data_IF_968227506542
#
_entry.id   IF_968227506542
#
_cell.length_a   1.000
_cell.length_b   1.000
_cell.length_c   1.000
_cell.angle_alpha   90.00
_cell.angle_beta   90.00
_cell.angle_gamma   90.00
#
_symmetry.space_group_name_H-M   'P 1'
#
loop_
_entity.id
_entity.type
_entity.pdbx_description
1 polymer ?
#
# COMPACT_ATOMS: atom_id res chain seq x y z
N UNK A 1 13.40 2.90 17.33
CA UNK A 1 13.17 2.14 16.34
C UNK A 1 13.93 1.82 15.75
N UNK A 2 14.78 0.18 16.19
CA UNK A 2 15.73 -0.87 15.68
C UNK A 2 15.36 -1.15 14.19
N UNK A 3 15.21 -1.00 12.97
CA UNK A 3 15.45 -1.47 11.95
C UNK A 3 15.96 -2.67 11.97
N UNK A 4 15.41 -3.95 11.76
CA UNK A 4 15.42 -5.53 12.11
C UNK A 4 16.95 -5.50 11.52
N UNK A 5 17.97 -5.59 12.22
CA UNK A 5 19.27 -5.92 11.57
C UNK A 5 19.53 -7.31 11.30
N UNK A 6 18.67 -7.73 10.63
CA UNK A 6 18.72 -9.25 10.20
C UNK A 6 20.27 -9.65 9.31
N UNK A 7 20.92 -9.36 9.94
CA UNK A 7 21.91 -10.29 8.87
C UNK A 7 22.35 -11.64 8.79
N UNK A 8 21.23 -12.24 8.86
CA UNK A 8 21.42 -13.46 8.70
C UNK A 8 20.65 -14.23 7.45
N UNK A 9 21.06 -15.51 6.63
CA UNK A 9 21.23 -15.88 5.49
C UNK A 9 19.44 -16.42 5.32
N UNK A 10 19.14 -16.50 6.55
CA UNK A 10 17.58 -16.38 5.98
C UNK A 10 16.99 -14.86 5.77
N UNK A 11 17.74 -13.87 5.86
CA UNK A 11 17.69 -12.86 5.38
C UNK A 11 17.58 -12.07 3.96
N UNK A 12 18.65 -12.31 3.37
CA UNK A 12 19.50 -13.02 2.20
C UNK A 12 18.70 -13.69 1.35
N UNK A 13 18.09 -14.90 1.99
CA UNK A 13 16.70 -15.77 1.49
C UNK A 13 15.41 -15.40 1.12
N UNK A 14 15.17 -14.35 1.98
CA UNK A 14 13.80 -13.69 1.76
C UNK A 14 14.10 -12.63 1.01
N UNK A 15 15.15 -11.52 1.03
CA UNK A 15 15.53 -10.27 -0.08
C UNK A 15 15.51 -10.99 -1.51
N UNK A 16 15.85 -11.77 -2.11
CA UNK A 16 16.10 -13.08 -3.24
C UNK A 16 15.08 -13.10 -3.74
N UNK A 17 14.21 -13.95 -2.84
CA UNK A 17 12.82 -14.08 -3.36
C UNK A 17 12.37 -12.94 -3.44
N UNK A 18 12.07 -11.79 -2.50
CA UNK A 18 11.30 -10.38 -2.90
C UNK A 18 11.48 -9.54 -4.28
N UNK A 19 13.26 -9.72 -4.55
CA UNK A 19 13.53 -9.37 -5.39
C UNK A 19 13.03 -10.13 -7.08
N UNK A 20 13.06 -11.52 -7.00
CA UNK A 20 12.62 -12.42 -7.98
C UNK A 20 11.21 -11.90 -8.17
N UNK A 21 10.12 -11.58 -7.14
CA UNK A 21 8.98 -11.40 -7.24
C UNK A 21 9.00 -10.07 -7.40
N UNK A 22 9.87 -9.16 -7.98
CA UNK A 22 9.62 -7.67 -8.39
C UNK A 22 9.82 -6.54 -7.41
N UNK A 23 10.03 -6.96 -6.17
CA UNK A 23 9.88 -6.01 -5.07
C UNK A 23 11.50 -5.84 -4.04
N UNK A 24 11.93 -5.39 -5.24
CA UNK A 24 13.46 -5.06 -4.76
C UNK A 24 13.96 -3.44 -3.50
N UNK A 25 14.38 -3.99 -2.56
CA UNK A 25 14.83 -3.37 -1.64
C UNK A 25 16.09 -2.69 -2.01
N UNK A 26 16.04 -2.01 -2.73
CA UNK A 26 17.73 -0.93 -3.34
C UNK A 26 17.89 -0.36 -1.94
N UNK A 27 19.41 -0.26 -2.11
CA UNK A 27 20.44 0.04 -0.98
C UNK A 27 19.72 1.52 -0.30
N UNK A 28 18.73 2.55 -1.45
CA UNK A 28 18.14 4.21 -1.44
C UNK A 28 16.70 3.72 -0.81
N UNK A 29 16.04 3.04 -0.93
CA UNK A 29 14.84 2.50 -1.02
C UNK A 29 14.65 2.49 0.46
N UNK A 30 15.13 1.09 1.27
CA UNK A 30 15.58 0.58 2.66
C UNK A 30 14.31 0.32 3.33
N UNK A 31 12.76 0.74 2.20
CA UNK A 31 11.58 -0.21 2.52
C UNK A 31 10.39 0.04 1.42
N UNK A 32 9.46 -1.08 1.27
CA UNK A 32 8.53 -1.16 0.52
C UNK A 32 7.76 -0.11 0.41
N UNK A 33 7.50 0.39 -1.63
CA UNK A 33 6.42 1.24 -1.79
C UNK A 33 5.04 0.05 -2.29
N UNK A 34 4.20 1.15 -2.48
CA UNK A 34 3.30 0.60 -2.93
C UNK A 34 2.50 -0.47 -3.43
N UNK A 35 3.71 -0.35 -4.43
CA UNK A 35 3.80 -1.44 -5.88
C UNK A 35 4.58 -2.67 -5.39
N UNK A 36 5.59 -2.72 -4.63
CA UNK A 36 6.18 -3.54 -3.94
C UNK A 36 5.03 -4.91 -2.93
N UNK A 37 4.17 -3.79 -2.12
CA UNK A 37 3.21 -4.43 -1.34
C UNK A 37 2.58 -5.05 -2.13
N UNK A 38 1.73 -4.86 -3.04
CA UNK A 38 0.91 -5.39 -3.97
C UNK A 38 1.39 -6.72 -4.31
N UNK A 39 2.65 -6.65 -4.99
CA UNK A 39 2.91 -7.68 -5.51
C UNK A 39 3.06 -8.68 -4.37
N UNK A 40 3.79 -8.41 -3.65
CA UNK A 40 4.30 -9.16 -2.03
C UNK A 40 2.90 -9.64 -1.20
N UNK A 41 1.61 -8.83 -1.55
CA UNK A 41 0.94 -9.25 -0.85
C UNK A 41 -0.36 -10.49 -1.84
N UNK A 42 0.08 -10.76 -3.13
CA UNK A 42 -0.59 -11.26 -4.19
C UNK A 42 -0.09 -13.20 -3.13
N UNK A 43 -1.23 -14.07 -2.92
CA UNK A 43 -1.25 -15.28 -2.35
C UNK A 43 0.08 -16.06 -2.73
N UNK A 44 0.36 -16.53 -4.12
CA UNK A 44 1.66 -17.06 -4.38
C UNK A 44 3.21 -16.40 -4.18
N UNK A 45 2.75 -15.11 -4.17
CA UNK A 45 4.35 -14.36 -3.27
C UNK A 45 4.10 -14.43 -1.74
N UNK A 46 2.90 -14.61 -1.15
CA UNK A 46 3.32 -15.04 0.57
C UNK A 46 3.71 -16.09 0.50
N UNK A 47 3.17 -16.99 -0.34
CA UNK A 47 3.78 -18.73 0.05
C UNK A 47 5.41 -18.89 0.01
N UNK A 48 5.67 -18.26 -1.36
CA UNK A 48 7.16 -18.05 -1.80
C UNK A 48 8.28 -18.01 -0.65
N UNK A 49 7.75 -16.00 -0.23
CA UNK A 49 8.78 -16.18 0.88
C UNK A 49 8.30 -16.39 2.29
N UNK A 50 6.89 -16.87 2.74
CA UNK A 50 7.20 -17.49 4.13
C UNK A 50 7.82 -19.13 4.01
N UNK A 51 7.62 -19.74 3.12
CA UNK A 51 8.56 -20.97 2.58
C UNK A 51 9.94 -21.03 3.01
N UNK A 52 10.45 -19.69 2.80
CA UNK A 52 12.39 -19.69 3.82
C UNK A 52 12.43 -19.21 4.82
N UNK A 53 10.94 -18.98 5.47
CA UNK A 53 11.28 -18.77 7.18
C UNK A 53 11.07 -20.24 7.77
N UNK A 54 11.48 -20.79 8.71
CA UNK A 54 11.26 -21.97 9.80
C UNK A 54 10.13 -21.80 9.71
N UNK A 55 9.34 -23.20 9.81
CA UNK A 55 7.93 -23.75 9.91
C UNK A 55 7.86 -23.44 11.59
N UNK A 56 6.76 -22.85 11.70
CA UNK A 56 6.07 -23.20 13.30
C UNK A 56 4.58 -22.83 12.91
N UNK A 57 4.28 -23.13 13.91
CA UNK A 57 2.37 -23.08 14.67
C UNK A 57 1.75 -21.26 13.88
N UNK A 58 3.00 -20.71 13.85
CA UNK A 58 2.30 -19.32 13.69
C UNK A 58 2.32 -18.97 12.28
N UNK A 59 3.08 -19.90 11.28
CA UNK A 59 3.37 -19.56 9.53
C UNK A 59 1.91 -19.77 9.34
N UNK A 60 1.14 -20.18 9.60
CA UNK A 60 -0.71 -20.45 8.67
C UNK A 60 -1.10 -19.33 9.28
N UNK A 61 -0.87 -18.53 10.15
CA UNK A 61 -1.89 -17.63 10.79
C UNK A 61 -1.16 -16.04 10.41
N UNK A 62 0.30 -16.41 10.02
CA UNK A 62 1.02 -14.94 9.13
C UNK A 62 0.66 -15.66 7.74
N UNK A 63 0.45 -16.18 7.32
CA UNK A 63 -0.90 -16.65 5.90
C UNK A 63 -1.53 -15.69 5.58
N UNK A 64 -2.69 -16.51 6.58
CA UNK A 64 -4.10 -15.92 6.33
C UNK A 64 -3.85 -14.18 6.49
N UNK A 65 -3.10 -14.03 7.37
CA UNK A 65 -3.19 -12.22 7.87
C UNK A 65 -2.52 -11.97 6.09
N UNK A 66 -1.70 -12.21 5.76
CA UNK A 66 -0.97 -11.43 4.80
C UNK A 66 -1.59 -11.54 3.33
N UNK A 67 -2.70 -12.80 3.17
CA UNK A 67 -3.66 -12.97 2.23
C UNK A 67 -5.17 -12.40 2.35
N UNK A 68 -5.41 -11.94 3.42
CA UNK A 68 -6.74 -11.61 4.03
C UNK A 68 -6.20 -9.76 3.41
N UNK A 69 -4.91 -9.17 3.89
CA UNK A 69 -4.66 -7.94 3.76
C UNK A 69 -4.78 -7.84 2.48
N UNK A 70 -3.90 -8.04 1.63
CA UNK A 70 -3.85 -8.58 -0.34
C UNK A 70 -5.36 -7.96 -0.52
N UNK A 71 -6.38 -9.10 -0.03
CA UNK A 71 -7.70 -8.67 -0.26
C UNK A 71 -8.06 -7.51 -0.04
N UNK A 72 -8.14 -7.08 1.35
CA UNK A 72 -8.50 -5.74 1.68
C UNK A 72 -7.82 -4.90 1.05
N UNK A 73 -6.38 -4.63 0.01
CA UNK A 73 -6.11 -3.86 -0.39
C UNK A 73 -6.52 -3.39 -1.34
N UNK A 74 -7.16 -4.88 -2.33
CA UNK A 74 -7.68 -5.23 -4.03
C UNK A 74 -9.00 -4.32 -3.54
N UNK A 75 -9.40 -4.04 -2.78
CA UNK A 75 -10.60 -3.37 -2.58
C UNK A 75 -10.92 -2.05 -2.51
N UNK A 76 -9.55 -1.23 -1.91
CA UNK A 76 -9.44 0.13 -1.96
C UNK A 76 -9.57 0.77 -3.35
N UNK A 77 -10.70 1.19 -3.98
CA UNK A 77 -10.90 1.58 -5.12
C UNK A 77 -11.53 2.66 -5.18
N UNK A 78 -10.90 3.48 -6.21
CA UNK A 78 -11.54 4.83 -6.30
C UNK A 78 -13.02 5.12 -7.08
N UNK A 79 -13.67 4.27 -6.71
CA UNK A 79 -14.87 4.35 -6.92
C UNK A 79 -15.55 3.33 -5.55
N UNK A 80 -17.58 4.18 -5.28
CA UNK A 80 -18.03 3.33 -4.67
C UNK A 80 -17.85 1.57 -4.82
N UNK A 81 -18.14 0.92 -3.62
CA UNK A 81 -18.02 -0.82 -3.34
C UNK A 81 -19.87 -0.83 -3.39
N UNK A 82 -19.82 -2.17 -4.41
CA UNK A 82 -20.98 -2.94 -4.26
C UNK A 82 -21.02 -3.15 -2.57
N UNK A 83 -22.08 -3.89 -2.53
CA UNK A 83 -22.91 -5.03 -1.40
C UNK A 83 -22.27 -6.06 -1.37
N UNK A 84 -21.82 -6.85 -1.83
CA UNK A 84 -20.82 -8.06 -2.17
C UNK A 84 -19.50 -7.60 -1.72
N UNK A 85 -19.13 -6.41 -2.15
CA UNK A 85 -17.39 -6.09 -2.37
C UNK A 85 -17.25 -5.08 -0.72
N UNK A 86 -18.09 -4.93 -0.16
CA UNK A 86 -18.09 -4.40 0.85
C UNK A 86 -18.37 -5.60 2.43
N UNK A 87 -19.12 -6.65 2.24
CA UNK A 87 -19.17 -8.11 2.65
C UNK A 87 -17.90 -8.68 2.49
N UNK A 88 -16.83 -8.79 1.00
CA UNK A 88 -15.88 -9.30 0.71
C UNK A 88 -14.59 -8.26 1.86
N UNK A 89 -15.00 -7.00 2.21
CA UNK A 89 -13.86 -5.96 2.88
C UNK A 89 -13.95 -6.59 4.29
N UNK A 90 -15.27 -6.62 4.05
CA UNK A 90 -15.52 -6.72 6.29
C UNK A 90 -15.61 -8.58 6.95
N UNK A 91 -15.41 -9.34 5.62
CA UNK A 91 -14.77 -10.95 5.67
C UNK A 91 -12.68 -10.56 5.44
N UNK A 92 -12.46 -10.06 5.12
CA UNK A 92 -11.34 -10.02 4.87
C UNK A 92 -10.68 -8.88 6.35
N UNK A 93 -11.16 -7.95 6.49
CA UNK A 93 -10.87 -7.78 8.34
C UNK A 93 -11.26 -8.65 9.64
N UNK A 94 -12.23 -9.36 9.37
CA UNK A 94 -12.38 -10.50 10.36
C UNK A 94 -11.28 -11.76 10.48
N UNK A 95 -10.84 -12.17 8.96
CA UNK A 95 -9.73 -12.79 9.08
C UNK A 95 -8.31 -12.15 9.03
N UNK A 96 -8.18 -10.95 9.09
CA UNK A 96 -6.92 -10.12 9.39
C UNK A 96 -6.70 -10.36 11.19
N UNK A 97 -8.01 -9.82 11.71
CA UNK A 97 -7.88 -9.82 13.62
C UNK A 97 -7.88 -11.14 14.07
N UNK A 98 -8.82 -12.18 13.39
CA UNK A 98 -8.57 -13.52 13.96
C UNK A 98 -7.28 -13.88 13.18
N UNK A 99 -6.73 -13.81 12.52
CA UNK A 99 -5.05 -14.19 12.24
C UNK A 99 -3.90 -13.67 13.00
N UNK A 100 -4.61 -12.33 13.53
CA UNK A 100 -3.37 -10.97 14.46
C UNK A 100 -3.70 -11.52 15.50
N UNK A 101 -4.99 -12.15 16.08
CA UNK A 101 -5.04 -12.94 17.67
C UNK A 101 -4.34 -14.06 17.55
N UNK A 102 -4.21 -14.74 16.63
CA UNK A 102 -3.74 -15.90 16.87
C UNK A 102 -1.68 -16.21 16.87
N UNK A 103 -0.99 -15.02 16.07
CA UNK A 103 0.57 -14.99 16.07
C UNK A 103 0.61 -14.15 17.19
N UNK A 104 0.02 -13.23 16.97
CA UNK A 104 0.69 -11.54 17.64
C UNK A 104 -0.52 -11.06 18.81
N UNK A 105 -1.31 -12.15 18.91
CA UNK A 105 -2.19 -11.45 20.68
C UNK A 105 -1.63 -10.44 21.51
N UNK A 106 -0.69 -10.86 21.99
CA UNK A 106 -0.06 -9.88 23.15
C UNK A 106 0.39 -8.35 22.64
N UNK A 107 0.76 -8.69 21.31
CA UNK A 107 1.62 -7.10 20.96
C UNK A 107 0.64 -5.88 20.73
N UNK A 108 1.08 -5.38 20.79
CA UNK A 108 0.31 -3.56 20.28
C UNK A 108 0.14 -3.47 18.72
N UNK A 109 -1.02 -2.94 18.39
CA UNK A 109 -1.31 -2.66 16.89
C UNK A 109 -0.61 -1.07 16.68
N UNK A 110 -0.05 -0.63 15.13
CA UNK A 110 0.03 0.77 15.10
C UNK A 110 -1.53 1.01 15.10
N UNK A 111 -1.47 2.42 15.00
CA UNK A 111 -2.28 3.57 14.92
C UNK A 111 -2.91 3.03 13.53
N UNK A 112 -2.11 3.45 11.91
CA UNK A 112 -2.96 2.88 11.03
C UNK A 112 -3.68 1.43 10.82
N UNK A 113 -3.38 0.04 11.93
CA UNK A 113 -3.97 -1.12 11.65
C UNK A 113 -5.02 -0.96 12.75
N UNK A 114 -5.03 -0.32 13.94
CA UNK A 114 -6.11 0.04 14.52
C UNK A 114 -7.75 0.67 13.71
N UNK A 115 -7.20 1.65 12.91
CA UNK A 115 -8.41 2.23 11.76
C UNK A 115 -8.66 1.36 11.32
N UNK A 116 -7.96 0.48 10.58
CA UNK A 116 -8.36 -0.71 9.72
C UNK A 116 -9.58 -1.85 10.48
N UNK A 117 -9.04 -2.52 11.67
CA UNK A 117 -9.81 -3.11 11.88
C UNK A 117 -10.80 -2.66 12.96
N UNK A 118 -11.17 -1.26 13.10
CA UNK A 118 -12.01 -1.16 13.88
C UNK A 118 -13.32 -0.12 13.17
N UNK A 119 -12.37 0.92 12.58
CA UNK A 119 -12.88 2.27 11.68
C UNK A 119 -13.35 1.87 10.47
N UNK A 120 -12.74 1.27 9.45
CA UNK A 120 -13.06 1.33 7.78
C UNK A 120 -14.53 0.52 7.30
N UNK A 121 -15.00 -0.62 8.02
CA UNK A 121 -16.52 -0.76 7.86
C UNK A 121 -17.37 0.33 7.85
N UNK A 122 -17.66 1.03 9.25
CA UNK A 122 -18.35 2.29 9.60
C UNK A 122 -18.22 3.08 8.21
N UNK A 123 -16.77 3.49 8.08
CA UNK A 123 -16.79 4.55 6.84
C UNK A 123 -16.85 4.13 5.73
N UNK A 124 -16.81 3.06 4.83
CA UNK A 124 -17.23 2.41 3.85
C UNK A 124 -18.61 2.13 3.66
N UNK A 125 -18.89 2.41 4.66
CA UNK A 125 -20.78 1.99 4.80
C UNK A 125 -21.26 3.54 4.70
N UNK A 126 -20.92 4.43 5.54
CA UNK A 126 -20.98 5.54 5.39
C UNK A 126 -20.58 6.69 4.24
N UNK A 127 -19.65 6.02 3.39
CA UNK A 127 -18.82 6.50 2.57
C UNK A 127 -19.06 5.82 1.17
N UNK A 128 -18.72 5.05 1.46
CA UNK A 128 -19.24 3.99 -0.18
C UNK A 128 -17.91 3.14 -0.42
N UNK A 129 -16.54 3.92 -0.12
CA UNK A 129 -15.19 3.59 0.04
C UNK A 129 -14.06 4.19 0.01
N UNK A 130 -13.24 3.50 0.71
CA UNK A 130 -11.84 4.31 1.52
C UNK A 130 -11.10 4.48 0.25
N UNK A 131 -10.77 4.66 -1.38
CA UNK A 131 -9.94 5.09 -2.21
C UNK A 131 -9.89 6.04 -2.13
N UNK A 132 -11.46 6.93 -2.40
CA UNK A 132 -11.29 8.42 -2.76
C UNK A 132 -10.37 9.35 -2.05
N UNK A 133 -10.53 9.14 -0.62
CA UNK A 133 -9.62 9.46 0.56
C UNK A 133 -8.32 9.65 0.71
N UNK A 134 -7.73 8.05 -0.13
CA UNK A 134 -6.21 8.02 -0.49
C UNK A 134 -5.45 9.17 -0.92
N UNK A 135 -4.40 9.62 -0.41
CA UNK A 135 -3.29 10.43 -0.47
C UNK A 135 -2.78 9.52 -2.28
N UNK A 136 -3.38 8.41 -3.21
CA UNK A 136 -2.68 8.18 -3.89
C UNK A 136 -2.86 8.93 -5.22
N UNK A 137 -3.70 9.91 -5.39
CA UNK A 137 -4.53 10.57 -6.09
C UNK A 137 -3.38 11.87 -6.27
N UNK A 138 -3.25 12.63 -4.82
CA UNK A 138 -1.90 13.53 -4.63
C UNK A 138 -0.58 12.93 -5.26
N UNK A 139 -0.42 11.95 -4.95
CA UNK A 139 0.93 11.04 -5.31
C UNK A 139 1.45 10.58 -6.50
N UNK A 140 -0.05 10.49 -7.44
CA UNK A 140 -0.17 10.61 -9.03
C UNK A 140 0.06 11.85 -9.54
N UNK A 141 -0.73 12.89 -9.49
CA UNK A 141 -0.31 14.51 -9.52
C UNK A 141 1.07 14.98 -9.30
N UNK A 142 1.63 14.57 -8.56
CA UNK A 142 3.08 14.97 -8.03
C UNK A 142 4.04 13.93 -8.86
N UNK A 143 3.81 13.34 -9.77
CA UNK A 143 4.32 12.60 -10.78
C UNK A 143 4.23 14.03 -12.11
N UNK A 144 3.44 14.31 -11.95
CA UNK A 144 3.13 15.16 -13.17
C UNK A 144 3.86 16.41 -12.98
N UNK A 145 3.71 16.93 -11.88
CA UNK A 145 4.30 18.40 -11.61
C UNK A 145 5.82 18.00 -11.79
N UNK A 146 6.55 16.83 -10.74
CA UNK A 146 7.79 16.74 -11.00
C UNK A 146 8.41 16.76 -13.02
N UNK A 147 7.43 15.84 -13.71
CA UNK A 147 7.62 15.67 -14.97
C UNK A 147 7.81 17.35 -15.63
N UNK A 148 7.25 17.79 -15.11
CA UNK A 148 6.86 19.26 -15.74
C UNK A 148 7.69 20.31 -14.81
N UNK A 149 8.35 19.91 -14.12
CA UNK A 149 9.41 21.04 -13.09
C UNK A 149 10.37 20.80 -13.96
N UNK A 150 11.30 19.65 -14.92
CA UNK A 150 12.22 19.23 -15.06
C UNK A 150 12.46 19.84 -16.94
N UNK A 151 10.56 19.79 -17.41
CA UNK A 151 10.45 20.25 -18.54
C UNK A 151 10.27 21.68 -18.88
N UNK A 152 10.08 22.76 -17.65
CA UNK A 152 10.29 23.92 -17.22
C UNK A 152 11.49 24.43 -16.42
N UNK A 153 12.71 23.48 -16.67
CA UNK A 153 13.61 23.75 -15.68
C UNK A 153 14.78 25.11 -15.98
N UNK A 154 14.87 25.36 -17.01
CA UNK A 154 14.87 26.92 -18.02
C UNK A 154 14.47 28.17 -18.13
N UNK A 155 13.07 27.79 -17.25
CA UNK A 155 12.38 29.01 -16.79
C UNK A 155 13.34 29.54 -15.13
N UNK A 156 14.13 30.68 -15.34
CA UNK A 156 14.58 31.39 -14.37
C UNK A 156 13.90 31.83 -12.96
N UNK A 157 12.68 32.38 -13.66
CA UNK A 157 11.46 32.78 -12.69
C UNK A 157 10.38 31.85 -12.43
N UNK A 158 10.71 31.65 -10.86
CA UNK A 158 9.66 30.67 -10.32
C UNK A 158 8.84 31.21 -10.55
N UNK A 159 7.76 31.84 -10.17
CA UNK A 159 6.65 32.42 -10.40
C UNK A 159 6.30 31.92 -11.81
N UNK A 160 6.90 32.43 -12.61
CA UNK A 160 6.84 32.21 -14.30
C UNK A 160 6.75 30.44 -14.51
N UNK A 161 7.41 29.92 -13.84
CA UNK A 161 8.27 28.41 -13.97
C UNK A 161 6.72 27.73 -13.47
N UNK A 162 6.03 28.24 -11.88
CA UNK A 162 4.90 27.49 -11.69
C UNK A 162 3.77 27.90 -12.29
N UNK A 163 3.50 28.65 -13.20
CA UNK A 163 1.91 29.47 -13.88
C UNK A 163 2.51 28.61 -15.12
N UNK A 164 3.57 28.14 -15.70
CA UNK A 164 3.30 27.62 -16.73
C UNK A 164 3.49 26.26 -16.61
N UNK A 165 3.73 25.80 -15.45
CA UNK A 165 3.42 24.18 -14.99
C UNK A 165 1.82 24.23 -14.76
N UNK A 166 1.28 25.05 -14.24
CA UNK A 166 -0.31 25.01 -13.92
C UNK A 166 -1.14 25.20 -14.76
N UNK A 167 -0.87 25.53 -15.91
CA UNK A 167 -1.43 25.99 -17.61
C UNK A 167 -1.04 24.62 -17.93
N UNK A 168 -0.31 23.99 -18.12
CA UNK A 168 0.72 22.59 -18.79
C UNK A 168 -0.84 21.37 -17.83
N UNK A 169 -0.81 21.36 -16.40
CA UNK A 169 -2.06 20.43 -15.55
C UNK A 169 -3.16 21.09 -15.94
N UNK A 170 -3.92 21.95 -16.08
CA UNK A 170 -5.21 22.78 -16.76
C UNK A 170 -5.38 22.52 -18.11
N UNK A 171 -4.39 22.21 -19.02
CA UNK A 171 -4.75 21.54 -20.71
C UNK A 171 -4.50 20.44 -20.46
N UNK A 172 -4.36 19.42 -19.93
CA UNK A 172 -4.53 18.41 -19.26
C UNK A 172 -4.97 17.32 -18.89
N UNK A 173 -5.82 18.23 -18.48
CA UNK A 173 -7.89 17.91 -17.47
C UNK A 173 -7.26 17.46 -16.33
N UNK A 174 -5.72 17.48 -15.93
CA UNK A 174 -5.31 17.11 -14.41
C UNK A 174 -6.02 17.36 -13.51
N UNK A 175 -5.95 18.67 -14.02
CA UNK A 175 -7.36 19.68 -12.83
C UNK A 175 -8.40 20.46 -13.24
N UNK A 176 -9.48 19.63 -12.96
CA UNK A 176 -11.17 20.58 -13.89
C UNK A 176 -11.25 21.78 -12.67
N UNK A 177 -11.70 22.83 -12.88
CA UNK A 177 -12.52 23.76 -12.45
C UNK A 177 -14.06 23.11 -12.32
N UNK A 178 -14.42 22.41 -12.79
CA UNK A 178 -15.97 21.89 -13.07
C UNK A 178 -15.90 20.47 -12.20
N UNK A 179 -16.69 20.87 -10.90
CA UNK A 179 -17.22 20.42 -9.90
C UNK A 179 -18.58 19.55 -9.79
#
# INVERSE_FOLDING_TARGET
MDIVKGKGETRKRLEACWKKLGADMSAYMQTFCGNHCVKLLEPRAVEQYLAVLQQSVDIPHVKGFLVAFGQFQKLCVARSLTGDEKEQMENAIDTIWTSLRRYAGKETVTPKMHVLLEHVTEFVNRYGTLGKMSEQGIESLHKHVNLLKVRYRSTHQNEKKWRLIFKALLHRNHISDVS
#
